data_IF_525231625256
#
_entry.id   IF_525231625256
#
_cell.length_a   1.000
_cell.length_b   1.000
_cell.length_c   1.000
_cell.angle_alpha   90.00
_cell.angle_beta   90.00
_cell.angle_gamma   90.00
#
_symmetry.space_group_name_H-M   'P 1'
#
loop_
_entity.id
_entity.type
_entity.pdbx_description
1 polymer ?
#
# COMPACT_ATOMS: atom_id res chain seq x y z
N UNK A 1 -4.23 2.21 1.09
CA UNK A 1 -3.60 2.84 2.33
C UNK A 1 -4.34 3.10 3.39
N UNK A 2 -6.00 3.45 3.59
CA UNK A 2 -6.34 3.44 4.68
C UNK A 2 -6.46 2.18 5.65
N UNK A 3 -6.76 0.90 5.02
CA UNK A 3 -7.16 0.03 5.77
C UNK A 3 -5.41 -0.47 6.45
N UNK A 4 -4.16 0.05 5.83
CA UNK A 4 -2.62 0.09 6.53
C UNK A 4 -3.05 0.96 7.77
N UNK A 5 -3.48 1.72 8.03
CA UNK A 5 -3.71 2.84 8.71
C UNK A 5 -4.85 2.41 9.69
N UNK A 6 -5.67 1.91 9.68
CA UNK A 6 -6.44 1.58 10.49
C UNK A 6 -6.03 0.09 11.22
N UNK A 7 -4.91 -0.66 10.62
CA UNK A 7 -4.46 -1.64 11.08
C UNK A 7 -3.56 -1.12 12.40
N UNK A 8 -2.70 0.17 11.66
CA UNK A 8 -1.58 0.03 12.95
C UNK A 8 -2.38 0.59 14.19
N UNK A 9 -3.66 1.63 13.76
CA UNK A 9 -4.52 2.54 14.60
C UNK A 9 -4.99 0.95 15.72
N UNK A 10 -5.42 -0.08 15.10
CA UNK A 10 -5.82 -0.87 16.09
C UNK A 10 -4.82 -1.91 16.76
N UNK A 11 -3.41 -1.73 16.14
CA UNK A 11 -2.57 -2.46 17.08
C UNK A 11 -1.58 -1.25 18.04
N UNK A 12 -1.96 -0.16 17.83
CA UNK A 12 -1.02 0.60 18.58
C UNK A 12 -2.36 0.99 20.26
N UNK A 13 -3.97 0.35 19.56
CA UNK A 13 -4.81 0.48 20.42
C UNK A 13 -4.89 -0.83 21.50
N UNK A 14 -4.52 -1.82 20.80
CA UNK A 14 -4.02 -3.07 21.23
C UNK A 14 -2.99 -2.91 22.39
N UNK A 15 -2.21 -2.39 21.99
CA UNK A 15 -0.72 -2.21 22.95
C UNK A 15 -1.24 -1.55 24.13
N UNK A 16 -1.85 -0.24 24.33
CA UNK A 16 -2.40 -0.02 25.53
C UNK A 16 -4.13 -0.61 26.29
N UNK A 17 -4.60 -0.76 25.45
CA UNK A 17 -6.27 -1.68 26.02
C UNK A 17 -6.35 -2.90 25.73
N UNK A 18 -5.17 -3.74 25.12
CA UNK A 18 -5.33 -5.17 24.98
C UNK A 18 -6.35 -5.59 23.96
N UNK A 19 -6.64 -6.65 23.91
CA UNK A 19 -7.65 -6.97 23.44
C UNK A 19 -7.49 -7.45 21.75
N UNK A 20 -8.38 -7.85 21.02
CA UNK A 20 -8.50 -8.24 19.17
C UNK A 20 -9.39 -7.50 18.65
N UNK A 21 -9.09 -6.81 17.61
CA UNK A 21 -9.70 -5.75 16.62
C UNK A 21 -9.91 -6.16 15.64
N UNK A 22 -11.13 -5.40 14.98
CA UNK A 22 -11.98 -6.20 14.01
C UNK A 22 -11.73 -4.37 12.80
N UNK A 23 -10.92 -4.75 11.97
CA UNK A 23 -10.57 -3.47 10.62
C UNK A 23 -11.49 -3.62 9.48
N UNK A 24 -12.59 -2.68 9.66
CA UNK A 24 -13.18 -2.83 8.03
C UNK A 24 -12.98 -1.59 7.17
N UNK A 25 -12.52 -1.71 6.22
CA UNK A 25 -12.69 -0.79 5.37
C UNK A 25 -13.33 -1.04 3.70
N UNK A 26 -14.33 -0.05 3.87
CA UNK A 26 -15.13 -0.05 2.51
C UNK A 26 -14.45 0.72 1.06
N UNK A 27 -14.59 0.36 -0.05
CA UNK A 27 -13.51 0.84 -1.18
C UNK A 27 -14.46 2.36 -1.85
N UNK A 28 -15.95 1.49 -1.64
CA UNK A 28 -17.01 2.86 -1.72
C UNK A 28 -17.49 3.94 -0.53
N UNK A 29 -17.13 3.50 0.70
CA UNK A 29 -16.98 4.62 1.53
C UNK A 29 -15.81 5.19 1.48
N UNK A 30 -14.76 4.90 0.62
CA UNK A 30 -13.04 5.91 0.71
C UNK A 30 -13.64 6.45 -0.04
N UNK A 31 -14.19 6.16 -1.29
CA UNK A 31 -14.65 7.13 -2.50
C UNK A 31 -15.45 8.12 -2.56
N UNK A 32 -16.53 7.85 -1.38
CA UNK A 32 -17.29 8.72 -0.93
C UNK A 32 -16.64 9.39 -0.13
N UNK A 33 -15.86 9.62 0.30
CA UNK A 33 -15.23 10.70 1.54
C UNK A 33 -14.39 11.57 0.90
N UNK A 34 -13.37 11.26 -0.30
CA UNK A 34 -12.77 11.73 -1.08
C UNK A 34 -14.06 12.61 -2.18
N UNK A 35 -14.47 12.23 -2.22
CA UNK A 35 -16.09 13.05 -3.31
C UNK A 35 -16.39 14.19 -2.29
N UNK A 36 -16.87 13.97 -1.08
CA UNK A 36 -17.14 15.05 -0.22
C UNK A 36 -16.19 15.79 0.71
N UNK A 37 -14.82 15.59 0.18
CA UNK A 37 -13.84 16.57 0.82
C UNK A 37 -13.78 17.76 -0.26
N UNK A 38 -14.88 17.88 -1.52
CA UNK A 38 -14.82 18.94 -2.27
C UNK A 38 -13.42 18.43 -3.84
N UNK A 39 -14.13 19.56 -4.12
CA UNK A 39 -13.53 19.66 -6.21
C UNK A 39 -13.07 21.11 -5.83
N UNK A 40 -11.82 21.15 -6.26
CA UNK A 40 -10.51 22.07 -6.85
C UNK A 40 -11.38 22.84 -7.93
N UNK A 41 -11.95 24.25 -8.01
CA UNK A 41 -13.12 24.72 -9.04
C UNK A 41 -12.27 25.16 -10.02
N UNK A 42 -10.69 25.11 -10.29
CA UNK A 42 -9.91 25.42 -11.38
C UNK A 42 -9.32 24.20 -12.08
N UNK A 43 -9.74 23.02 -11.40
CA UNK A 43 -9.12 21.96 -11.69
C UNK A 43 -7.14 21.83 -11.73
N UNK A 44 -7.37 20.83 -11.35
CA UNK A 44 -5.76 21.16 -11.04
C UNK A 44 -5.27 19.95 -12.19
N UNK A 45 -4.86 20.38 -13.50
CA UNK A 45 -4.15 18.99 -14.18
C UNK A 45 -3.02 19.27 -13.65
N UNK A 46 -2.82 18.10 -13.20
CA UNK A 46 -1.19 17.21 -12.49
C UNK A 46 -0.24 17.30 -13.73
N UNK A 47 0.88 17.43 -13.48
CA UNK A 47 1.91 18.10 -14.60
C UNK A 47 2.20 16.48 -14.72
N UNK A 48 2.22 15.89 -15.70
CA UNK A 48 2.67 14.38 -16.13
C UNK A 48 4.32 14.18 -15.82
N UNK A 49 4.50 13.17 -14.76
CA UNK A 49 6.14 12.94 -14.58
C UNK A 49 6.68 12.50 -15.97
N UNK A 50 8.08 13.14 -15.48
CA UNK A 50 9.04 12.62 -16.79
C UNK A 50 9.73 11.77 -16.79
N UNK A 51 10.22 11.41 -17.37
CA UNK A 51 10.49 9.77 -17.86
C UNK A 51 11.82 9.33 -16.79
N UNK A 52 12.64 10.12 -15.83
CA UNK A 52 13.34 10.33 -14.95
C UNK A 52 12.92 9.98 -13.27
N UNK A 53 11.93 10.79 -13.38
CA UNK A 53 11.23 10.70 -12.45
C UNK A 53 10.54 9.17 -12.06
N UNK A 54 9.90 8.71 -13.03
CA UNK A 54 9.22 7.49 -13.48
C UNK A 54 10.27 6.97 -12.64
N UNK A 55 11.51 6.62 -13.68
CA UNK A 55 12.73 5.59 -13.78
C UNK A 55 12.45 5.68 -11.75
N UNK A 56 13.22 6.99 -11.15
CA UNK A 56 13.18 6.96 -9.96
C UNK A 56 12.63 6.56 -8.90
N UNK A 57 11.36 6.63 -9.20
CA UNK A 57 9.86 5.57 -8.57
C UNK A 57 9.76 4.24 -8.77
N UNK A 58 10.22 3.23 -10.08
CA UNK A 58 9.98 2.28 -9.92
C UNK A 58 11.22 1.65 -9.78
N UNK A 59 10.85 -0.39 -9.90
CA UNK A 59 11.96 -0.63 -9.47
C UNK A 59 11.45 -2.53 -10.52
N UNK A 60 12.47 -3.02 -10.56
CA UNK A 60 12.17 -3.94 -11.52
C UNK A 60 12.52 -5.34 -10.69
N UNK A 61 11.57 -6.05 -10.87
CA UNK A 61 11.69 -7.94 -10.18
C UNK A 61 11.04 -9.01 -11.07
N UNK A 62 12.33 -9.73 -11.28
CA UNK A 62 11.72 -11.09 -11.41
C UNK A 62 10.74 -12.05 -10.95
N UNK A 63 9.42 -12.19 -11.64
CA UNK A 63 8.59 -12.61 -11.62
C UNK A 63 8.60 -14.26 -12.49
N UNK A 64 7.06 -15.07 -11.62
CA UNK A 64 7.01 -16.32 -12.74
C UNK A 64 6.26 -15.82 -13.87
N UNK A 65 6.36 -14.49 -14.26
CA UNK A 65 5.90 -14.06 -15.59
C UNK A 65 7.05 -13.57 -16.27
N UNK A 66 8.04 -13.34 -15.52
CA UNK A 66 9.23 -12.82 -16.66
C UNK A 66 9.63 -11.27 -14.94
N UNK A 67 10.40 -10.64 -15.74
CA UNK A 67 10.30 -9.46 -15.66
C UNK A 67 9.46 -8.00 -15.45
N UNK A 68 9.66 -7.80 -14.28
CA UNK A 68 7.98 -6.70 -14.14
C UNK A 68 8.65 -6.04 -13.53
N UNK A 69 8.23 -4.90 -14.13
CA UNK A 69 8.90 -3.20 -13.21
C UNK A 69 7.21 -2.59 -13.19
N UNK A 70 7.59 -1.96 -11.65
CA UNK A 70 6.31 -1.77 -10.99
C UNK A 70 6.77 -0.76 -10.03
N UNK A 71 5.74 -0.08 -9.03
CA UNK A 71 6.01 0.96 -8.30
C UNK A 71 7.36 0.64 -6.98
N UNK A 72 8.16 1.61 -6.80
CA UNK A 72 9.07 1.32 -5.42
C UNK A 72 8.54 1.63 -4.21
N UNK A 73 8.36 0.96 -2.85
CA UNK A 73 7.79 1.35 -1.73
C UNK A 73 7.95 3.01 -1.53
N UNK A 74 6.54 3.40 -1.34
CA UNK A 74 6.88 4.71 -1.30
C UNK A 74 6.95 5.45 -0.23
N UNK A 75 6.65 5.13 1.17
CA UNK A 75 6.91 5.14 2.60
C UNK A 75 8.72 5.29 2.52
N UNK A 76 9.47 6.64 2.68
CA UNK A 76 10.66 6.93 2.86
C UNK A 76 10.73 7.08 4.64
N UNK A 77 11.58 5.65 5.15
CA UNK A 77 11.96 5.82 6.60
C UNK A 77 13.79 6.13 6.93
N UNK A 78 13.34 6.88 8.00
CA UNK A 78 15.63 6.87 8.47
C UNK A 78 16.14 6.06 8.76
N UNK A 79 15.42 5.26 9.54
CA UNK A 79 15.92 4.04 10.26
C UNK A 79 15.75 2.90 10.06
N UNK A 80 14.56 2.53 9.18
CA UNK A 80 14.36 0.97 8.49
C UNK A 80 14.05 1.92 6.54
N UNK A 81 14.69 1.40 6.10
CA UNK A 81 14.66 1.29 4.48
C UNK A 81 13.04 0.78 3.95
N UNK A 82 12.10 0.53 3.17
CA UNK A 82 11.15 -0.23 2.99
C UNK A 82 11.56 -1.06 1.63
N UNK A 83 11.38 -2.16 1.86
CA UNK A 83 11.95 -2.92 0.16
C UNK A 83 10.71 -4.10 0.21
N UNK A 84 10.92 -4.39 -1.36
CA UNK A 84 9.74 -5.84 -1.66
C UNK A 84 11.01 -6.94 -0.97
N UNK A 85 10.84 -7.50 -0.65
CA UNK A 85 11.64 -8.70 -0.17
C UNK A 85 11.27 -10.13 -1.16
N UNK A 86 10.16 -9.99 -1.26
CA UNK A 86 9.69 -11.47 -2.14
C UNK A 86 8.72 -10.55 -3.76
N UNK A 87 9.36 -11.43 -4.88
CA UNK A 87 8.58 -11.32 -6.09
C UNK A 87 6.81 -11.24 -5.99
N UNK A 88 6.32 -10.81 -7.03
CA UNK A 88 4.23 -11.42 -7.35
C UNK A 88 4.82 -13.12 -7.15
N UNK A 89 4.17 -13.70 -6.39
CA UNK A 89 3.52 -15.23 -6.18
C UNK A 89 2.76 -15.28 -7.23
N UNK A 90 2.79 -16.94 -7.83
CA UNK A 90 1.60 -17.17 -8.91
C UNK A 90 -0.05 -17.58 -7.75
N UNK A 91 -0.86 -16.70 -8.64
CA UNK A 91 -2.14 -17.35 -8.32
C UNK A 91 -2.03 -18.26 -7.52
N UNK A 92 -2.91 -18.61 -6.73
CA UNK A 92 -3.11 -19.62 -5.98
C UNK A 92 -1.23 -20.62 -5.04
N UNK A 93 -0.39 -20.06 -5.17
CA UNK A 93 0.81 -20.36 -4.58
C UNK A 93 0.61 -20.85 -3.02
N UNK A 94 0.18 -19.76 -2.06
CA UNK A 94 0.12 -19.91 -0.37
C UNK A 94 -1.27 -20.74 0.03
N UNK A 95 -1.13 -21.42 0.44
CA UNK A 95 -1.82 -22.34 1.49
C UNK A 95 -2.72 -20.94 2.17
N UNK A 96 -4.00 -20.94 2.83
CA UNK A 96 -5.09 -20.75 3.34
C UNK A 96 -4.18 -21.17 4.99
N UNK A 97 -3.21 -21.26 5.03
CA UNK A 97 -2.25 -21.95 7.04
C UNK A 97 -1.43 -20.66 7.32
N UNK A 98 -1.99 -20.68 8.76
CA UNK A 98 -0.97 -20.18 9.54
C UNK A 98 0.39 -20.40 9.58
N UNK A 99 1.09 -20.16 9.25
CA UNK A 99 2.55 -20.04 9.55
C UNK A 99 2.91 -20.19 10.67
N UNK A 100 3.56 -21.32 11.23
CA UNK A 100 4.05 -22.14 12.63
C UNK A 100 5.34 -20.69 12.77
N UNK A 101 5.87 -20.23 13.76
CA UNK A 101 6.56 -19.38 14.07
C UNK A 101 7.99 -19.91 14.40
#
# INVERSE_FOLDING_TARGET
YLGAYGALLALARRAKEGGSYHVKVSLCQTAMMIYRSGKFEDGLSPQELSPDEIAALTCETNTHLGWAKHLSPILQMSETSPFWALPTPKLGANTAEWRSA
#
